data_IF_056362360499
#
_entry.id   IF_056362360499
#
_cell.length_a   1.000
_cell.length_b   1.000
_cell.length_c   1.000
_cell.angle_alpha   90.00
_cell.angle_beta   90.00
_cell.angle_gamma   90.00
#
_symmetry.space_group_name_H-M   'P 1'
#
loop_
_entity.id
_entity.type
_entity.pdbx_description
1 polymer ?
#
# COMPACT_ATOMS: atom_id res chain seq x y z
N UNK A 1 -14.55 -0.52 -1.84
CA UNK A 1 -14.33 0.46 -0.44
C UNK A 1 -15.66 0.62 0.03
N UNK A 2 -16.02 1.30 1.11
CA UNK A 2 -17.11 2.08 1.81
C UNK A 2 -16.34 3.31 2.36
N UNK A 3 -16.87 4.06 2.09
CA UNK A 3 -17.02 5.52 2.69
C UNK A 3 -18.28 5.62 3.58
N UNK A 4 -18.15 6.21 4.76
CA UNK A 4 -19.14 6.39 5.90
C UNK A 4 -19.44 8.04 6.05
N UNK A 5 -20.48 8.14 6.03
CA UNK A 5 -20.81 9.66 6.46
C UNK A 5 -21.19 9.55 7.69
N UNK A 6 -20.63 10.79 9.01
CA UNK A 6 -20.86 10.89 10.17
C UNK A 6 -21.54 12.06 10.25
N UNK A 7 -22.62 12.52 10.90
CA UNK A 7 -23.64 13.02 11.19
C UNK A 7 -22.92 13.34 12.88
N UNK A 8 -22.57 14.25 13.59
CA UNK A 8 -22.15 14.67 15.00
C UNK A 8 -21.37 13.00 15.61
N UNK A 9 -20.43 12.94 15.04
CA UNK A 9 -20.06 11.16 15.64
C UNK A 9 -20.72 10.06 14.85
N UNK A 10 -22.13 10.38 14.56
CA UNK A 10 -23.09 9.17 14.45
C UNK A 10 -22.77 8.54 12.85
N UNK A 11 -22.71 7.61 12.57
CA UNK A 11 -22.93 7.17 11.01
C UNK A 11 -24.31 7.10 10.92
N UNK A 12 -24.55 7.89 9.45
CA UNK A 12 -25.70 8.22 8.83
C UNK A 12 -26.04 7.71 7.88
N UNK A 13 -25.22 7.56 6.49
CA UNK A 13 -24.99 6.87 5.34
C UNK A 13 -23.98 6.31 5.49
N UNK A 14 -23.97 5.34 4.13
CA UNK A 14 -22.41 4.62 3.76
C UNK A 14 -22.86 4.58 2.01
N UNK A 15 -21.76 4.50 1.41
CA UNK A 15 -21.26 4.40 -0.11
C UNK A 15 -20.22 3.77 -0.43
N UNK A 16 -20.85 2.51 -1.02
CA UNK A 16 -19.74 1.63 -1.66
C UNK A 16 -19.34 1.98 -3.50
N UNK A 17 -17.89 2.58 -3.27
CA UNK A 17 -17.04 2.77 -4.02
C UNK A 17 -15.66 2.36 -5.10
N UNK A 18 -16.01 2.69 -5.89
CA UNK A 18 -15.16 1.25 -6.90
C UNK A 18 -14.57 2.48 -7.80
N UNK A 19 -13.54 1.72 -8.89
CA UNK A 19 -13.16 1.95 -9.90
C UNK A 19 -14.17 2.18 -11.53
N UNK A 20 -15.59 2.11 -11.47
CA UNK A 20 -16.40 2.50 -12.40
C UNK A 20 -16.86 3.61 -11.69
N UNK A 21 -16.83 4.61 -10.56
CA UNK A 21 -17.19 5.50 -9.91
C UNK A 21 -16.24 6.27 -10.40
N UNK A 22 -14.90 6.21 -10.85
CA UNK A 22 -13.55 6.73 -10.92
C UNK A 22 -13.08 7.44 -9.32
N UNK A 23 -13.60 6.24 -8.37
CA UNK A 23 -13.49 6.15 -6.80
C UNK A 23 -13.59 7.71 -6.35
N UNK A 24 -15.04 8.28 -6.93
CA UNK A 24 -15.62 9.67 -6.47
C UNK A 24 -16.98 8.93 -5.81
N UNK A 25 -17.48 9.89 -4.83
CA UNK A 25 -18.63 9.43 -4.30
C UNK A 25 -19.03 11.06 -3.73
N UNK A 26 -20.33 11.13 -3.25
CA UNK A 26 -21.76 12.46 -3.11
C UNK A 26 -22.53 11.79 -1.84
N UNK A 27 -22.84 12.64 -0.93
CA UNK A 27 -23.99 12.37 -0.25
C UNK A 27 -24.42 14.12 0.03
N UNK A 28 -25.72 13.49 -1.19
CA UNK A 28 -26.43 14.91 -1.31
C UNK A 28 -27.82 14.75 -0.70
N UNK A 29 -28.32 16.13 -0.55
CA UNK A 29 -29.43 16.13 0.35
C UNK A 29 -29.47 15.93 1.82
N UNK A 30 -28.35 17.26 2.72
CA UNK A 30 -28.00 16.32 3.97
C UNK A 30 -28.45 17.73 4.79
N UNK A 31 -29.49 17.99 6.06
CA UNK A 31 -29.34 18.84 6.99
C UNK A 31 -28.14 19.68 7.26
N UNK A 32 -28.69 21.07 6.92
CA UNK A 32 -27.44 21.69 7.70
C UNK A 32 -27.61 21.74 9.20
N UNK A 33 -28.45 21.49 9.80
CA UNK A 33 -28.99 22.06 11.23
C UNK A 33 -30.27 20.81 11.80
N UNK A 34 -29.78 20.37 13.32
CA UNK A 34 -30.44 19.73 13.83
C UNK A 34 -30.37 20.67 14.93
N UNK A 35 -31.95 20.23 15.57
CA UNK A 35 -32.84 21.25 16.89
C UNK A 35 -32.09 22.56 17.09
N UNK A 36 -31.85 23.23 15.65
CA UNK A 36 -31.07 24.95 15.56
C UNK A 36 -29.84 24.58 15.32
N UNK A 37 -28.66 23.36 15.69
CA UNK A 37 -27.57 23.41 15.85
C UNK A 37 -27.28 22.93 14.65
N UNK A 38 -26.03 23.59 14.00
CA UNK A 38 -25.24 23.49 12.62
C UNK A 38 -24.59 22.05 12.99
N UNK A 39 -24.96 20.93 12.04
CA UNK A 39 -24.67 19.87 11.76
C UNK A 39 -22.91 19.52 11.34
N UNK A 40 -22.19 18.78 12.33
CA UNK A 40 -20.98 18.75 11.61
C UNK A 40 -20.79 17.56 10.90
N UNK A 41 -20.32 17.19 9.70
CA UNK A 41 -20.03 15.80 8.95
C UNK A 41 -18.61 15.54 9.29
N UNK A 42 -18.41 14.38 9.07
CA UNK A 42 -17.02 13.75 9.11
C UNK A 42 -17.31 12.34 8.08
N UNK A 43 -16.37 12.12 7.23
CA UNK A 43 -16.04 10.66 6.52
C UNK A 43 -15.04 9.77 7.09
N UNK A 44 -15.75 8.51 7.36
CA UNK A 44 -14.39 7.15 7.89
C UNK A 44 -14.79 6.20 6.63
N UNK A 45 -13.84 5.20 6.68
CA UNK A 45 -13.33 3.92 5.30
C UNK A 45 -13.54 3.24 6.46
N UNK A 46 -14.11 2.02 5.83
CA UNK A 46 -14.15 0.63 6.54
C UNK A 46 -12.69 0.28 5.40
N UNK A 47 -11.48 0.20 6.52
CA UNK A 47 -10.76 -0.50 5.83
C UNK A 47 -10.13 -1.50 5.47
N UNK A 48 -9.57 -1.78 4.45
CA UNK A 48 -9.33 -2.85 3.34
C UNK A 48 -8.32 -4.07 3.89
N UNK A 49 -8.15 -4.81 4.07
CA UNK A 49 -6.33 -5.43 4.48
C UNK A 49 -5.70 -5.58 3.47
N UNK A 50 -4.80 -5.10 4.77
CA UNK A 50 -3.14 -4.30 3.72
C UNK A 50 -3.10 -3.03 3.07
N UNK A 51 -4.15 -2.20 3.52
CA UNK A 51 -4.07 -0.90 3.43
C UNK A 51 -4.16 -0.10 4.60
N UNK A 52 -3.85 1.18 4.95
CA UNK A 52 -3.88 2.08 6.05
C UNK A 52 -4.39 3.21 5.70
N UNK A 53 -5.53 3.51 6.11
CA UNK A 53 -6.44 4.36 5.64
C UNK A 53 -6.49 6.16 6.44
N UNK A 54 -6.25 7.05 5.49
CA UNK A 54 -6.22 8.25 6.09
C UNK A 54 -7.44 9.54 5.55
N UNK A 55 -7.93 10.02 6.63
CA UNK A 55 -9.10 11.01 5.74
C UNK A 55 -8.41 12.21 6.17
N UNK A 56 -8.53 13.31 5.15
CA UNK A 56 -8.34 14.84 5.35
C UNK A 56 -9.54 15.48 4.75
N UNK A 57 -10.46 16.06 5.78
CA UNK A 57 -11.67 17.10 5.39
C UNK A 57 -12.71 15.75 5.12
N UNK A 58 -13.03 15.55 3.55
CA UNK A 58 -13.70 14.58 2.78
C UNK A 58 -12.94 13.32 2.01
N UNK A 59 -11.61 14.00 1.98
CA UNK A 59 -10.67 13.11 1.19
C UNK A 59 -9.90 11.77 1.78
N UNK A 60 -10.42 10.56 1.22
CA UNK A 60 -10.06 9.41 2.25
C UNK A 60 -8.70 9.34 0.71
N UNK A 61 -7.41 8.66 1.80
CA UNK A 61 -6.32 8.18 1.17
C UNK A 61 -6.10 6.94 1.55
N UNK A 62 -5.60 5.74 0.82
CA UNK A 62 -5.37 4.39 1.05
C UNK A 62 -4.06 4.21 0.35
N UNK A 63 -2.92 3.84 1.74
CA UNK A 63 -1.73 3.79 1.45
C UNK A 63 -1.19 2.17 1.56
N UNK A 64 -0.88 1.59 0.80
CA UNK A 64 -0.65 0.01 0.93
C UNK A 64 1.42 0.20 0.46
N UNK A 65 1.94 -0.67 1.57
CA UNK A 65 3.39 -0.78 1.57
C UNK A 65 3.56 -2.18 1.31
N UNK A 66 4.38 -2.38 0.26
CA UNK A 66 4.76 -4.05 0.02
C UNK A 66 5.87 -4.41 0.50
N UNK A 67 5.45 -5.84 0.80
CA UNK A 67 6.39 -6.36 1.07
C UNK A 67 7.68 -6.50 0.50
N UNK A 68 8.85 -6.71 1.44
CA UNK A 68 10.04 -6.69 0.85
C UNK A 68 10.96 -7.92 1.13
N UNK A 69 12.19 -8.59 0.63
CA UNK A 69 12.69 -9.33 0.60
C UNK A 69 14.01 -9.54 0.77
N UNK A 70 14.85 -9.71 1.07
CA UNK A 70 16.38 -9.95 1.44
C UNK A 70 17.05 -10.78 0.75
N UNK A 71 18.22 -11.04 -0.17
CA UNK A 71 18.43 -11.99 -0.88
C UNK A 71 19.86 -12.07 -0.79
N UNK A 72 21.06 -12.88 -0.09
CA UNK A 72 22.43 -12.92 0.38
C UNK A 72 22.59 -13.93 0.20
N UNK A 73 23.81 -14.30 -0.26
CA UNK A 73 24.53 -15.88 0.32
C UNK A 73 26.75 -15.78 -0.41
N UNK A 74 27.15 -16.69 -0.17
CA UNK A 74 28.56 -16.66 -0.31
C UNK A 74 29.07 -17.36 -1.57
N UNK A 75 29.90 -16.97 -1.96
CA UNK A 75 31.08 -17.88 -2.83
C UNK A 75 31.75 -18.70 -2.28
N UNK A 76 31.78 -20.31 -1.97
CA UNK A 76 32.55 -21.19 -1.46
C UNK A 76 33.16 -21.50 -2.98
N UNK A 77 34.49 -21.28 -2.74
CA UNK A 77 35.45 -22.55 -3.86
C UNK A 77 36.37 -23.62 -2.95
N UNK A 78 36.07 -24.57 -3.45
CA UNK A 78 36.23 -25.98 -2.96
C UNK A 78 37.21 -26.62 -4.07
N UNK A 79 38.82 -25.86 -4.27
CA UNK A 79 39.84 -26.05 -5.28
C UNK A 79 40.93 -26.19 -4.81
N UNK A 80 41.18 -27.11 -3.35
CA UNK A 80 42.57 -26.66 -2.35
C UNK A 80 43.45 -25.77 -2.34
N UNK A 81 43.01 -24.56 -2.04
CA UNK A 81 43.12 -23.18 -1.99
C UNK A 81 44.27 -22.91 -3.24
N UNK A 82 43.34 -22.80 -4.31
CA UNK A 82 43.91 -22.57 -5.17
C UNK A 82 44.92 -23.11 -5.81
N UNK A 83 45.40 -24.53 -5.78
CA UNK A 83 46.53 -25.10 -6.31
C UNK A 83 46.67 -25.09 -7.33
N UNK A 84 45.94 -24.85 -8.46
CA UNK A 84 46.40 -24.92 -9.68
C UNK A 84 46.51 -23.58 -10.70
N UNK A 85 46.45 -22.40 -9.54
CA UNK A 85 46.12 -21.40 -9.91
C UNK A 85 45.39 -20.83 -10.75
N UNK A 86 44.81 -21.59 -10.94
CA UNK A 86 43.50 -20.66 -12.28
C UNK A 86 42.27 -19.98 -11.62
N UNK A 87 42.02 -19.87 -10.00
CA UNK A 87 40.81 -19.17 -9.17
C UNK A 87 41.12 -17.51 -10.17
N UNK A 88 39.74 -17.42 -10.42
CA UNK A 88 39.58 -15.59 -11.27
C UNK A 88 39.83 -14.60 -9.88
N UNK A 89 40.40 -13.66 -9.83
CA UNK A 89 40.73 -12.29 -9.07
C UNK A 89 38.85 -11.68 -8.54
N UNK A 90 38.27 -12.24 -9.65
CA UNK A 90 36.77 -11.91 -9.02
C UNK A 90 35.46 -12.44 -9.82
N UNK A 91 34.63 -12.44 -9.48
CA UNK A 91 33.42 -13.32 -10.15
C UNK A 91 31.57 -12.16 -10.52
N UNK A 92 31.05 -12.63 -11.06
CA UNK A 92 30.02 -11.20 -11.48
C UNK A 92 28.73 -12.42 -10.81
N UNK A 93 28.03 -11.73 -9.84
CA UNK A 93 26.71 -12.49 -9.55
C UNK A 93 25.60 -11.26 -9.93
N UNK A 94 24.61 -12.28 -11.01
CA UNK A 94 23.00 -11.53 -11.40
C UNK A 94 22.32 -12.25 -10.53
N UNK A 95 21.89 -10.86 -9.84
CA UNK A 95 19.92 -11.44 -8.94
C UNK A 95 18.91 -11.48 -10.11
N UNK A 96 18.31 -12.82 -10.30
CA UNK A 96 17.08 -12.44 -11.24
C UNK A 96 16.21 -12.72 -10.53
N UNK A 97 14.56 -11.99 -11.16
CA UNK A 97 13.60 -12.08 -10.71
C UNK A 97 12.71 -12.40 -11.93
N UNK A 98 12.04 -14.02 -11.56
CA UNK A 98 11.39 -14.56 -12.42
C UNK A 98 12.76 -14.76 -13.79
N UNK A 99 13.57 -15.17 -13.73
CA UNK A 99 14.32 -15.16 -14.58
C UNK A 99 14.69 -14.29 -15.41
N UNK A 100 14.33 -12.95 -15.28
CA UNK A 100 15.16 -11.82 -15.78
C UNK A 100 15.89 -11.28 -14.83
N UNK A 101 16.99 -10.90 -14.79
CA UNK A 101 18.53 -9.79 -14.69
C UNK A 101 17.99 -8.67 -13.94
N UNK A 102 17.79 -8.58 -12.64
CA UNK A 102 17.21 -7.70 -11.88
C UNK A 102 18.15 -6.62 -11.19
N UNK A 103 19.49 -6.98 -11.00
CA UNK A 103 20.65 -6.68 -10.60
C UNK A 103 21.99 -7.71 -10.58
N UNK A 104 22.95 -6.60 -10.84
CA UNK A 104 24.86 -7.34 -11.03
C UNK A 104 25.14 -6.66 -10.11
N UNK A 105 26.23 -7.53 -9.13
CA UNK A 105 27.34 -7.04 -8.51
C UNK A 105 28.66 -7.70 -8.92
#
# INVERSE_FOLDING_TARGET
MTVNLLSNGKQVQSKKVSASDNWQYSFDNLPAYANGKKITYTVTENADAGYTSTVDGYNVTNNHTPATVKVSGTKTWKDNNNQDGIRPSSITVNLLSNGKQVQSK
#
